data_IF_054712827304
#
_entry.id   IF_054712827304
#
_cell.length_a   1.000
_cell.length_b   1.000
_cell.length_c   1.000
_cell.angle_alpha   90.00
_cell.angle_beta   90.00
_cell.angle_gamma   90.00
#
_symmetry.space_group_name_H-M   'P 1'
#
loop_
_entity.id
_entity.type
_entity.pdbx_description
1 polymer ?
#
# COMPACT_ATOMS: atom_id res chain seq x y z
N UNK A 1 1.62 -5.36 10.31
CA UNK A 1 2.26 -5.46 11.80
C UNK A 1 2.37 -4.55 12.15
N UNK A 2 2.37 -3.59 13.04
CA UNK A 2 3.08 -2.60 13.59
C UNK A 2 4.70 -2.37 13.01
N UNK A 3 5.53 -4.00 13.69
CA UNK A 3 6.36 -3.94 13.07
C UNK A 3 7.05 -4.42 11.22
N UNK A 4 5.98 -3.82 10.66
CA UNK A 4 6.14 -3.93 9.12
C UNK A 4 5.72 -2.54 8.42
N UNK A 5 4.82 -1.78 9.17
CA UNK A 5 4.62 -0.35 8.77
C UNK A 5 3.99 0.47 9.81
N UNK A 6 3.92 1.95 10.06
CA UNK A 6 3.44 2.58 10.58
C UNK A 6 2.08 2.40 10.77
N UNK A 7 1.08 2.30 11.65
CA UNK A 7 -0.58 2.47 11.67
C UNK A 7 -0.90 3.67 12.49
N UNK A 8 0.48 4.25 12.94
CA UNK A 8 -0.47 5.52 13.86
C UNK A 8 -0.04 6.62 13.34
N UNK A 9 -0.77 7.08 13.03
CA UNK A 9 -0.51 8.69 12.24
C UNK A 9 -0.44 9.32 13.43
N UNK A 10 0.81 10.94 13.32
CA UNK A 10 1.35 11.47 14.02
C UNK A 10 0.44 12.14 15.17
N UNK A 11 -0.84 12.77 14.34
CA UNK A 11 -2.08 13.15 15.32
C UNK A 11 -3.16 12.39 16.29
N UNK A 12 -2.87 10.92 16.19
CA UNK A 12 -3.08 10.54 16.93
C UNK A 12 -3.17 9.18 18.28
N UNK A 13 -1.67 9.51 18.29
CA UNK A 13 -1.03 9.20 19.46
C UNK A 13 -1.02 10.36 21.04
N UNK A 14 -1.88 9.40 22.01
CA UNK A 14 -1.39 9.84 23.10
C UNK A 14 -0.60 9.18 23.90
N UNK A 15 -0.03 9.73 24.66
CA UNK A 15 1.33 8.85 25.80
C UNK A 15 1.09 9.31 26.85
N UNK A 16 1.48 8.56 27.69
CA UNK A 16 1.79 8.99 29.82
C UNK A 16 3.37 9.79 29.56
N UNK A 17 3.62 10.84 30.07
CA UNK A 17 5.07 11.31 30.68
C UNK A 17 6.05 10.32 30.84
N UNK A 18 5.61 9.55 32.10
CA UNK A 18 6.20 8.41 32.47
C UNK A 18 7.12 7.65 31.22
N UNK A 19 6.16 7.68 30.46
CA UNK A 19 6.72 6.18 29.18
C UNK A 19 7.92 7.38 28.61
N UNK A 20 7.89 8.71 28.26
CA UNK A 20 8.70 9.52 27.49
C UNK A 20 9.94 8.93 28.67
N UNK A 21 9.96 9.54 30.06
CA UNK A 21 11.01 8.92 31.23
C UNK A 21 11.37 7.52 31.21
N UNK A 22 10.79 6.94 30.31
CA UNK A 22 11.15 5.19 30.51
C UNK A 22 12.27 5.00 29.34
N UNK A 23 11.62 5.47 28.12
CA UNK A 23 12.52 5.05 27.32
C UNK A 23 12.92 6.19 26.48
N UNK A 24 13.30 7.29 26.32
CA UNK A 24 13.57 8.81 25.93
C UNK A 24 12.50 8.79 24.84
N UNK A 25 13.12 10.18 24.28
CA UNK A 25 12.28 10.63 23.11
C UNK A 25 11.89 10.39 21.83
N UNK A 26 12.16 10.84 20.72
CA UNK A 26 12.35 10.48 19.46
C UNK A 26 13.64 10.53 19.15
N UNK A 27 14.01 9.53 18.36
CA UNK A 27 15.76 9.65 17.75
C UNK A 27 15.82 10.43 16.70
N UNK A 28 16.11 12.02 17.18
CA UNK A 28 16.89 12.94 16.51
C UNK A 28 17.77 12.58 15.23
N UNK A 29 18.69 11.85 15.50
CA UNK A 29 19.66 11.13 14.31
C UNK A 29 18.72 10.95 13.56
N UNK A 30 17.31 10.20 13.34
CA UNK A 30 17.31 9.58 11.82
C UNK A 30 16.33 10.66 10.98
N UNK A 31 16.37 10.44 9.87
CA UNK A 31 16.31 11.62 8.59
C UNK A 31 14.84 11.22 8.31
N UNK A 32 13.76 10.26 8.70
CA UNK A 32 12.30 10.58 8.89
C UNK A 32 12.32 9.06 9.40
N UNK A 33 11.16 9.08 9.83
CA UNK A 33 10.07 7.32 10.93
C UNK A 33 10.78 7.80 11.95
N UNK A 34 11.08 8.82 12.73
CA UNK A 34 11.40 8.78 13.96
C UNK A 34 10.39 8.92 15.04
N UNK A 35 9.00 8.90 14.17
CA UNK A 35 7.52 8.49 14.98
C UNK A 35 7.30 7.13 14.98
N UNK A 36 7.51 6.61 14.13
CA UNK A 36 7.66 4.76 14.05
C UNK A 36 8.54 3.73 14.78
N UNK A 37 10.00 4.15 14.98
CA UNK A 37 11.15 3.83 15.87
C UNK A 37 10.83 3.89 17.03
N UNK A 38 10.23 5.47 17.59
CA UNK A 38 9.47 5.78 19.37
C UNK A 38 7.87 4.41 19.15
N UNK A 39 7.30 4.74 18.32
CA UNK A 39 6.24 3.53 18.57
C UNK A 39 6.77 1.92 18.65
N UNK A 40 7.87 1.55 17.87
CA UNK A 40 8.32 0.16 18.44
C UNK A 40 9.10 -0.35 19.57
N UNK A 41 9.62 0.79 20.21
CA UNK A 41 10.22 0.72 21.09
C UNK A 41 9.02 1.04 23.31
N UNK A 42 8.07 1.71 21.97
CA UNK A 42 6.56 2.15 23.00
C UNK A 42 6.29 0.55 23.20
N UNK A 43 6.20 -0.47 22.22
CA UNK A 43 4.94 -1.80 22.24
C UNK A 43 6.37 -2.14 22.79
N UNK A 44 7.80 -2.25 23.11
CA UNK A 44 8.35 -3.54 23.98
C UNK A 44 8.21 -2.92 25.27
N UNK A 45 7.79 -1.50 25.69
CA UNK A 45 7.38 -1.11 27.04
C UNK A 45 6.64 -1.41 27.59
N UNK A 46 5.45 -1.57 26.90
CA UNK A 46 3.75 -2.20 27.02
C UNK A 46 3.05 -1.55 25.81
N UNK A 47 1.60 -2.36 26.27
CA UNK A 47 0.65 -1.98 25.13
C UNK A 47 -0.04 -1.13 24.85
N UNK A 48 -0.22 -0.77 23.66
CA UNK A 48 -0.95 0.35 23.00
C UNK A 48 -2.30 -0.01 22.73
N UNK A 49 -3.51 0.82 23.33
CA UNK A 49 -5.02 0.93 23.68
C UNK A 49 -5.22 1.56 22.22
N UNK A 50 -6.42 1.39 21.60
CA UNK A 50 -7.13 1.97 20.56
C UNK A 50 -8.51 2.76 21.38
N UNK A 51 -8.78 3.61 20.77
CA UNK A 51 -9.79 4.37 21.17
C UNK A 51 -10.68 4.15 19.58
N UNK A 52 -12.03 3.98 19.69
CA UNK A 52 -12.85 3.56 18.59
C UNK A 52 -13.40 4.96 17.28
N UNK A 53 -13.18 6.05 18.59
CA UNK A 53 -13.99 7.19 18.24
C UNK A 53 -12.94 8.10 17.30
N UNK A 54 -13.34 8.42 16.04
CA UNK A 54 -12.81 9.59 15.33
C UNK A 54 -12.70 10.62 16.10
N UNK A 55 -11.54 10.60 16.23
CA UNK A 55 -11.07 12.01 17.19
C UNK A 55 -10.14 13.02 16.49
N UNK A 56 -9.46 12.37 15.18
CA UNK A 56 -8.60 13.35 14.92
C UNK A 56 -8.96 13.12 13.21
N UNK A 57 -8.65 15.01 12.41
CA UNK A 57 -9.15 14.59 11.25
C UNK A 57 -7.61 15.08 10.29
N UNK A 58 -6.93 14.02 9.28
CA UNK A 58 -6.07 14.26 9.09
C UNK A 58 -5.99 14.96 7.58
N UNK A 59 -5.36 16.04 7.19
CA UNK A 59 -5.63 16.61 5.83
C UNK A 59 -4.21 16.44 5.14
N UNK A 60 -4.32 15.75 4.00
CA UNK A 60 -3.99 15.12 2.92
C UNK A 60 -3.48 16.48 1.77
N UNK A 61 -2.40 16.96 1.52
CA UNK A 61 -2.25 17.56 0.02
C UNK A 61 -2.54 16.72 -1.33
N UNK A 62 -2.59 16.66 -1.88
CA UNK A 62 -2.94 15.89 -3.13
C UNK A 62 -2.29 16.30 -4.18
N UNK A 63 -2.10 17.78 -4.21
CA UNK A 63 -0.67 18.01 -4.97
C UNK A 63 -0.20 19.30 -5.04
N UNK A 64 0.70 19.21 -4.96
CA UNK A 64 1.60 20.55 -4.55
C UNK A 64 1.94 21.24 -5.27
N UNK A 65 1.67 22.19 -5.85
CA UNK A 65 2.64 22.95 -7.20
C UNK A 65 3.85 23.21 -7.63
N UNK A 66 4.56 22.99 -6.13
CA UNK A 66 6.32 22.72 -6.10
C UNK A 66 6.35 21.60 -5.23
N UNK A 67 7.90 20.74 -5.42
CA UNK A 67 8.03 20.33 -4.59
C UNK A 67 8.51 20.11 -3.20
N UNK A 68 8.94 21.38 -3.30
CA UNK A 68 9.38 22.32 -1.31
C UNK A 68 8.06 21.62 -0.83
N UNK A 69 6.49 21.63 -1.56
CA UNK A 69 5.63 21.55 -0.34
C UNK A 69 5.19 20.47 -0.55
N UNK A 70 5.42 19.18 -1.27
CA UNK A 70 4.92 17.98 -1.10
C UNK A 70 5.13 17.05 -0.11
N UNK A 71 4.52 16.59 0.12
CA UNK A 71 4.20 15.58 1.69
C UNK A 71 5.33 14.72 1.59
N UNK A 72 5.51 14.29 3.01
CA UNK A 72 6.75 13.49 3.39
C UNK A 72 6.11 12.24 2.36
N UNK A 73 5.13 11.79 2.61
CA UNK A 73 4.25 10.50 1.95
C UNK A 73 4.56 10.74 0.67
N UNK A 74 4.24 11.46 -0.39
CA UNK A 74 4.35 11.92 -1.95
C UNK A 74 5.90 12.26 -2.37
N UNK A 75 6.51 12.94 -1.42
CA UNK A 75 8.00 13.45 -2.04
C UNK A 75 9.09 13.46 -1.73
N UNK A 76 9.15 12.54 -0.54
CA UNK A 76 10.03 12.25 0.77
C UNK A 76 10.60 10.14 0.43
N UNK A 77 9.63 9.84 -0.86
CA UNK A 77 9.64 8.19 -0.66
C UNK A 77 10.87 7.49 -1.08
N UNK A 78 12.46 8.30 -0.86
CA UNK A 78 13.62 7.73 -1.14
C UNK A 78 14.17 7.11 0.23
N UNK A 79 13.48 8.90 0.88
CA UNK A 79 14.53 8.86 2.30
C UNK A 79 13.86 7.87 3.44
N UNK A 80 12.34 7.95 3.48
CA UNK A 80 11.78 6.74 3.98
C UNK A 80 12.36 5.59 3.85
N UNK A 81 12.11 4.96 2.40
CA UNK A 81 12.90 3.48 1.82
C UNK A 81 14.54 3.69 2.34
N UNK A 82 15.23 4.32 2.59
CA UNK A 82 16.56 4.66 2.84
C UNK A 82 16.64 4.08 4.57
N UNK A 83 15.30 4.97 5.30
CA UNK A 83 15.90 5.32 6.36
C UNK A 83 14.78 3.80 6.84
N UNK A 84 14.17 3.31 6.77
CA UNK A 84 13.28 1.56 6.77
C UNK A 84 14.43 1.08 6.71
N UNK A 85 14.88 0.29 5.78
CA UNK A 85 16.25 -0.17 5.45
C UNK A 85 17.49 0.01 7.03
N UNK A 86 18.20 1.64 6.78
CA UNK A 86 18.95 0.95 8.75
C UNK A 86 18.56 0.91 9.37
N UNK A 87 17.02 1.01 9.74
CA UNK A 87 16.30 0.87 11.31
C UNK A 87 16.47 -0.80 11.28
N UNK A 88 15.66 -1.06 10.21
CA UNK A 88 15.55 -2.60 10.01
C UNK A 88 17.14 -3.20 10.42
N UNK A 89 17.64 -3.09 9.72
CA UNK A 89 19.10 -3.48 9.65
C UNK A 89 19.56 -3.31 11.10
N UNK A 90 19.14 -2.27 11.75
CA UNK A 90 20.04 -1.81 13.01
C UNK A 90 19.24 -2.90 14.44
N UNK A 91 17.91 -2.95 14.02
CA UNK A 91 16.65 -3.81 14.94
C UNK A 91 17.56 -5.08 14.91
N UNK A 92 18.22 -5.76 14.16
CA UNK A 92 18.01 -7.08 13.58
C UNK A 92 19.94 -7.26 14.20
N UNK A 93 20.53 -6.31 13.84
CA UNK A 93 22.20 -6.36 14.34
C UNK A 93 22.00 -6.29 15.85
N UNK A 94 20.97 -5.51 16.45
CA UNK A 94 21.02 -5.76 17.77
C UNK A 94 20.20 -6.89 18.86
N UNK A 95 19.39 -7.51 17.91
CA UNK A 95 18.85 -8.58 18.38
C UNK A 95 19.56 -9.91 18.17
N UNK A 96 20.23 -10.19 16.96
CA UNK A 96 21.44 -10.74 17.02
C UNK A 96 23.05 -10.74 17.78
N UNK A 97 23.14 -9.98 18.21
CA UNK A 97 24.23 -9.64 18.99
C UNK A 97 23.50 -10.06 20.44
N UNK A 98 22.57 -10.07 21.10
CA UNK A 98 21.90 -10.71 22.18
C UNK A 98 21.52 -12.30 22.32
N UNK A 99 21.38 -12.48 20.56
CA UNK A 99 20.96 -14.12 20.50
C UNK A 99 21.38 -14.26 18.96
N UNK A 100 22.44 -14.56 18.91
CA UNK A 100 22.79 -15.31 17.77
C UNK A 100 22.42 -16.54 16.56
N UNK A 101 21.62 -17.62 18.00
CA UNK A 101 20.62 -18.43 17.83
C UNK A 101 19.71 -18.16 16.49
N UNK A 102 18.74 -16.64 16.86
CA UNK A 102 17.55 -16.68 16.14
C UNK A 102 18.11 -16.61 14.60
N UNK A 103 19.45 -16.39 14.01
CA UNK A 103 20.02 -16.73 12.59
C UNK A 103 20.06 -18.07 12.18
N UNK A 104 19.53 -19.30 12.82
CA UNK A 104 19.66 -20.17 12.21
C UNK A 104 17.74 -20.78 12.08
N UNK A 105 17.06 -19.99 12.98
CA UNK A 105 15.27 -20.31 13.04
C UNK A 105 14.82 -18.58 11.69
N UNK A 106 15.85 -17.79 11.64
CA UNK A 106 15.06 -16.49 10.68
C UNK A 106 15.52 -17.31 9.57
N UNK A 107 16.68 -17.70 9.08
CA UNK A 107 17.25 -18.12 8.11
C UNK A 107 16.51 -18.93 7.31
N UNK A 108 15.87 -19.78 7.58
CA UNK A 108 14.77 -20.97 6.78
C UNK A 108 13.50 -20.11 6.45
N UNK A 109 13.02 -19.52 7.41
CA UNK A 109 12.08 -18.86 7.01
C UNK A 109 11.99 -17.68 6.22
N UNK A 110 13.07 -16.77 6.27
CA UNK A 110 13.43 -15.66 4.98
C UNK A 110 13.33 -16.04 3.44
N UNK A 111 14.12 -17.67 3.73
CA UNK A 111 14.03 -18.28 2.28
C UNK A 111 13.02 -19.06 1.90
N UNK A 112 12.29 -19.35 2.31
CA UNK A 112 10.74 -19.57 2.17
C UNK A 112 10.12 -18.38 1.91
N UNK A 113 9.87 -17.44 2.78
CA UNK A 113 9.14 -15.96 1.99
C UNK A 113 9.52 -15.38 0.66
N UNK A 114 11.04 -15.64 0.71
CA UNK A 114 11.27 -15.64 -0.35
C UNK A 114 11.00 -16.25 -1.71
N UNK A 115 10.57 -17.10 -1.63
CA UNK A 115 10.40 -18.56 -2.54
C UNK A 115 9.34 -18.44 -2.76
N UNK A 116 8.55 -18.01 -1.87
CA UNK A 116 6.97 -18.02 -2.15
C UNK A 116 6.84 -16.28 -3.26
N UNK A 117 7.28 -15.55 -2.31
CA UNK A 117 7.34 -14.01 -3.24
C UNK A 117 7.42 -14.00 -4.35
N UNK A 118 8.62 -14.86 -4.71
CA UNK A 118 9.20 -14.92 -6.31
C UNK A 118 8.01 -16.12 -7.09
N UNK A 119 7.39 -16.83 -6.67
CA UNK A 119 6.34 -17.61 -7.12
C UNK A 119 5.09 -16.94 -7.23
N UNK A 120 4.59 -15.96 -6.13
CA UNK A 120 3.71 -14.99 -6.49
C UNK A 120 3.79 -14.16 -7.21
N UNK A 121 5.39 -13.79 -7.63
CA UNK A 121 5.44 -12.66 -8.53
C UNK A 121 5.74 -13.27 -10.23
N UNK A 122 5.84 -14.14 -10.35
CA UNK A 122 5.66 -14.64 -11.61
C UNK A 122 4.07 -15.06 -11.84
N UNK A 123 3.47 -15.90 -10.66
CA UNK A 123 2.37 -16.03 -11.28
C UNK A 123 1.27 -14.32 -11.21
N UNK A 124 1.43 -13.66 -10.80
CA UNK A 124 0.93 -12.27 -10.83
C UNK A 124 1.34 -11.92 -12.40
N UNK A 125 2.65 -11.87 -13.07
CA UNK A 125 3.17 -11.33 -14.41
C UNK A 125 2.60 -12.42 -15.57
N UNK A 126 2.39 -13.72 -14.90
CA UNK A 126 1.43 -14.53 -16.06
C UNK A 126 -0.17 -14.21 -16.04
N UNK A 127 -0.44 -13.68 -15.25
CA UNK A 127 -1.77 -13.24 -15.00
C UNK A 127 -2.33 -11.68 -15.94
N UNK A 128 -1.03 -11.32 -15.68
CA UNK A 128 -1.10 -9.81 -16.65
C UNK A 128 -1.09 -9.76 -17.94
N UNK A 129 -0.56 -10.92 -18.09
CA UNK A 129 0.17 -11.58 -19.69
C UNK A 129 -0.81 -11.80 -20.18
N UNK A 130 -2.03 -12.77 -19.53
CA UNK A 130 -3.18 -13.47 -19.48
C UNK A 130 -4.56 -12.24 -19.97
N UNK A 131 -4.37 -11.65 -19.09
CA UNK A 131 -5.28 -9.79 -19.18
C UNK A 131 -5.15 -9.25 -20.65
N UNK A 132 -3.84 -8.77 -20.53
CA UNK A 132 -3.48 -7.95 -21.86
C UNK A 132 -4.20 -9.08 -22.91
N UNK A 133 -3.21 -10.27 -23.33
CA UNK A 133 -4.13 -11.48 -24.64
C UNK A 133 -5.70 -11.20 -24.77
N UNK A 134 -6.29 -10.99 -23.60
CA UNK A 134 -7.94 -11.22 -23.61
C UNK A 134 -8.46 -9.83 -24.11
N UNK A 135 -7.43 -8.47 -24.35
CA UNK A 135 -7.61 -7.59 -24.04
C UNK A 135 -7.90 -6.79 -25.00
N UNK A 136 -6.65 -7.69 -25.73
CA UNK A 136 -6.28 -8.23 -27.75
C UNK A 136 -7.70 -8.74 -28.33
N UNK A 137 -7.73 -9.64 -27.87
CA UNK A 137 -8.75 -10.59 -28.41
C UNK A 137 -10.07 -9.73 -28.22
N UNK A 138 -10.79 -8.88 -26.82
CA UNK A 138 -11.95 -8.64 -27.05
C UNK A 138 -12.05 -6.97 -27.94
N UNK A 139 -10.96 -6.73 -28.32
CA UNK A 139 -10.76 -5.24 -28.91
C UNK A 139 -10.89 -5.97 -30.65
N UNK A 140 -10.25 -7.13 -31.15
CA UNK A 140 -10.59 -7.86 -31.92
C UNK A 140 -11.77 -8.29 -32.68
N UNK A 141 -12.75 -8.78 -31.85
CA UNK A 141 -14.21 -9.25 -31.69
C UNK A 141 -15.17 -7.96 -32.24
N UNK A 142 -14.61 -6.71 -31.06
CA UNK A 142 -15.34 -5.35 -31.21
C UNK A 142 -14.89 -5.18 -32.67
N UNK A 143 -14.25 -5.07 -32.89
CA UNK A 143 -13.90 -4.23 -34.28
C UNK A 143 -14.48 -5.35 -35.33
N UNK A 144 -14.67 -6.43 -35.40
CA UNK A 144 -15.39 -7.60 -36.28
C UNK A 144 -16.90 -7.30 -36.09
N UNK A 145 -17.40 -6.87 -34.78
CA UNK A 145 -18.90 -6.88 -34.58
C UNK A 145 -19.28 -5.27 -35.00
N UNK A 146 -17.97 -4.50 -35.01
CA UNK A 146 -18.59 -3.37 -35.00
C UNK A 146 -19.52 -2.50 -35.98
N UNK A 147 -19.43 -3.54 -37.63
CA UNK A 147 -20.29 -3.09 -38.47
C UNK A 147 -21.92 -3.86 -38.47
N UNK A 148 -21.62 -4.74 -37.93
CA UNK A 148 -23.32 -5.70 -37.48
C UNK A 148 -23.77 -4.45 -36.38
N UNK A 149 -23.01 -4.14 -35.81
CA UNK A 149 -23.88 -3.43 -34.43
C UNK A 149 -24.00 -2.37 -34.85
N UNK A 150 -23.73 -1.32 -35.94
CA UNK A 150 -23.95 -0.04 -36.73
C UNK A 150 -25.28 -0.67 -37.40
N UNK A 151 -25.32 -1.96 -38.34
CA UNK A 151 -26.43 -2.27 -38.96
C UNK A 151 -28.13 -2.56 -38.05
N UNK A 152 -27.52 -3.36 -36.78
CA UNK A 152 -28.75 -3.84 -35.77
C UNK A 152 -29.03 -1.86 -35.25
N UNK A 153 -28.23 -1.41 -34.82
CA UNK A 153 -28.81 0.05 -34.31
C UNK A 153 -29.70 0.82 -35.37
N UNK A 154 -29.24 1.08 -36.62
CA UNK A 154 -30.24 1.01 -37.44
C UNK A 154 -31.49 0.81 -37.94
N UNK A 155 -31.41 -0.42 -38.07
CA UNK A 155 -32.74 -0.91 -38.45
C UNK A 155 -33.51 -1.13 -36.92
N UNK A 156 -33.35 -0.88 -36.09
CA UNK A 156 -34.02 -0.81 -35.00
C UNK A 156 -34.21 0.33 -34.73
N UNK A 157 -33.39 1.59 -34.76
CA UNK A 157 -34.22 2.89 -35.21
C UNK A 157 -34.81 3.33 -36.42
N UNK A 158 -34.69 2.78 -37.33
CA UNK A 158 -36.36 2.13 -38.29
C UNK A 158 -37.03 1.86 -38.15
N UNK A 159 -37.45 0.33 -37.51
CA UNK A 159 -38.28 0.02 -37.21
C UNK A 159 -39.58 0.96 -36.05
N UNK A 160 -38.53 1.81 -34.85
CA UNK A 160 -39.44 2.81 -34.46
C UNK A 160 -39.71 3.91 -34.83
N UNK A 161 -39.22 4.23 -36.41
CA UNK A 161 -39.62 5.42 -36.78
C UNK A 161 -40.89 4.40 -38.01
N UNK A 162 -41.07 3.27 -37.70
CA UNK A 162 -42.51 3.25 -38.98
C UNK A 162 -43.50 3.52 -38.18
N UNK A 163 -44.49 4.37 -38.39
CA UNK A 163 -46.05 4.48 -38.19
C UNK A 163 -46.66 3.32 -37.71
N UNK A 164 -46.84 3.21 -35.91
CA UNK A 164 -47.77 2.00 -36.12
C UNK A 164 -49.48 2.17 -36.41
N UNK A 165 -49.70 1.50 -37.78
CA UNK A 165 -50.72 2.05 -38.42
C UNK A 165 -51.65 1.40 -37.67
N UNK A 166 -52.74 1.55 -37.15
CA UNK A 166 -53.91 1.71 -36.44
C UNK A 166 -54.19 0.54 -36.84
N UNK A 167 -54.50 -0.50 -35.96
CA UNK A 167 -55.47 -1.82 -36.44
C UNK A 167 -56.74 -1.51 -36.84
N UNK A 168 -57.41 -2.02 -37.29
CA UNK A 168 -58.89 -1.77 -37.80
C UNK A 168 -59.94 -2.21 -36.79
#
# INVERSE_FOLDING_TARGET
MMIERNQIPPITLLLRRALLSRIGGYNEALPALEDWEFILRALVAGDVGALEDRLAFYHHRLKADMPVYANSVTGGVNIHSETRARLGNHIIRDALQQQPALLGVLWPILQALNAESAARATAHAELLRRLEAQDVELQAIRLATEPQRKIFAFLRRWLRKQPRDAEP
#
